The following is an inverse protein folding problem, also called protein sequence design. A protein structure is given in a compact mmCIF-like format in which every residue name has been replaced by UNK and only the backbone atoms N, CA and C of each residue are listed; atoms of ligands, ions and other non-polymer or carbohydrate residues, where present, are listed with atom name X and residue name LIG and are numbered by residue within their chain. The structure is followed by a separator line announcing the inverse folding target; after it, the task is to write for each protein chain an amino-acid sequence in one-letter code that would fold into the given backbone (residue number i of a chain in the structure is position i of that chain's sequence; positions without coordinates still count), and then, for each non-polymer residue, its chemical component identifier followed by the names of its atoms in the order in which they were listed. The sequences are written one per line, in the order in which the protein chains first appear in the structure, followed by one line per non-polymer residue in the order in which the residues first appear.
data_IF_129787635433
#
_entry.id   IF_129787635433
#
_cell.length_a   1.000
_cell.length_b   1.000
_cell.length_c   1.000
_cell.angle_alpha   90.00
_cell.angle_beta   90.00
_cell.angle_gamma   90.00
#
_symmetry.space_group_name_H-M   'P 1'
#
loop_
_entity.id
_entity.type
_entity.pdbx_description
1 polymer ?
#
# COMPACT_ATOMS: atom_id res chain seq x y z
N UNK A 1 -9.09 -5.38 29.39
CA UNK A 1 -10.05 -6.73 29.17
C UNK A 1 -9.46 -7.60 28.31
N UNK A 2 -9.25 -7.59 27.22
CA UNK A 2 -8.61 -8.84 25.81
C UNK A 2 -7.32 -9.52 26.43
N UNK A 3 -6.58 -9.10 27.42
CA UNK A 3 -5.66 -10.05 27.86
C UNK A 3 -6.44 -10.75 28.89
N UNK A 4 -7.22 -10.58 29.84
CA UNK A 4 -7.90 -11.76 30.85
C UNK A 4 -8.90 -12.80 29.77
N UNK A 5 -9.70 -12.19 29.12
CA UNK A 5 -10.39 -12.43 27.83
C UNK A 5 -9.43 -14.04 27.13
N UNK A 6 -8.51 -13.40 26.55
CA UNK A 6 -7.41 -14.31 25.55
C UNK A 6 -6.83 -15.23 26.51
N UNK A 7 -6.54 -15.24 27.72
CA UNK A 7 -5.60 -15.77 28.87
C UNK A 7 -4.18 -15.72 28.47
N UNK A 8 -4.16 -14.41 27.79
CA UNK A 8 -2.85 -13.90 27.51
C UNK A 8 -1.93 -13.83 28.84
N UNK A 9 -0.56 -13.79 28.88
CA UNK A 9 0.10 -13.54 30.20
C UNK A 9 1.19 -12.20 29.53
N UNK A 10 1.47 -11.50 30.30
CA UNK A 10 2.27 -10.02 30.50
C UNK A 10 3.59 -10.74 29.29
N UNK A 11 4.50 -11.45 29.40
CA UNK A 11 5.41 -12.12 28.93
C UNK A 11 5.03 -12.42 27.52
N UNK A 12 3.82 -12.98 27.10
CA UNK A 12 3.61 -13.21 25.92
C UNK A 12 3.15 -12.86 24.27
N UNK A 13 2.71 -11.45 25.27
CA UNK A 13 2.09 -10.44 24.55
C UNK A 13 2.27 -9.46 25.46
N UNK A 14 3.97 -8.24 25.01
CA UNK A 14 3.51 -6.92 25.83
C UNK A 14 2.17 -5.88 25.87
N UNK A 15 2.27 -4.85 26.80
CA UNK A 15 1.18 -3.90 26.40
C UNK A 15 1.44 -3.03 25.19
N UNK A 16 2.49 -2.95 24.86
CA UNK A 16 2.96 -2.18 23.61
C UNK A 16 2.50 -2.63 22.07
N UNK A 17 2.80 -4.76 22.37
CA UNK A 17 2.25 -5.13 20.85
C UNK A 17 0.93 -5.18 21.26
N UNK A 18 0.25 -5.40 22.36
CA UNK A 18 -1.67 -5.31 22.38
C UNK A 18 -1.82 -3.96 22.08
N UNK A 19 -1.36 -2.96 22.51
CA UNK A 19 -1.48 -1.45 21.40
C UNK A 19 -1.53 -1.48 19.86
N UNK A 20 -0.32 -1.62 19.80
CA UNK A 20 0.57 -1.95 18.31
C UNK A 20 -0.61 -2.45 17.87
N UNK A 21 -1.37 -3.41 18.01
CA UNK A 21 -1.82 -4.61 17.38
C UNK A 21 -3.57 -3.77 17.45
N UNK A 22 -4.07 -3.22 17.99
CA UNK A 22 -5.39 -2.33 18.45
C UNK A 22 -5.46 -1.45 17.59
N UNK A 23 -4.14 -0.51 17.37
CA UNK A 23 -3.70 0.64 16.31
C UNK A 23 -4.21 0.08 14.88
N UNK A 24 -3.76 -0.72 15.20
CA UNK A 24 -3.85 -1.92 13.18
C UNK A 24 -4.96 -1.76 12.97
N UNK A 25 -5.77 -2.23 14.06
CA UNK A 25 -7.13 -2.47 13.87
C UNK A 25 -8.11 -1.56 14.10
N UNK A 26 -8.07 -0.38 14.59
CA UNK A 26 -8.92 0.77 14.64
C UNK A 26 -8.28 1.46 13.34
N UNK A 27 -8.76 1.51 12.22
CA UNK A 27 -8.01 1.93 11.42
C UNK A 27 -9.06 3.61 11.07
N UNK A 28 -10.19 3.70 11.40
CA UNK A 28 -10.87 5.06 11.25
C UNK A 28 -9.99 5.89 13.36
N UNK A 29 -9.05 5.15 13.76
CA UNK A 29 -9.55 5.80 14.99
C UNK A 29 -9.94 6.46 16.18
N UNK A 30 -11.50 5.33 15.92
CA UNK A 30 -12.38 5.80 16.57
C UNK A 30 -12.32 5.11 18.37
N UNK A 31 -11.57 4.12 18.70
CA UNK A 31 -11.06 3.42 19.83
C UNK A 31 -12.26 2.42 19.89
N UNK A 32 -13.33 1.82 18.78
CA UNK A 32 -14.04 0.97 18.38
C UNK A 32 -13.86 0.14 17.67
N UNK A 33 -13.89 -1.24 17.68
CA UNK A 33 -14.24 -1.99 16.42
C UNK A 33 -15.55 -2.67 15.93
N UNK A 34 -15.14 -1.85 14.53
CA UNK A 34 -16.30 -2.32 13.84
C UNK A 34 -16.25 -3.37 13.40
N UNK A 35 -17.61 -4.05 13.30
CA UNK A 35 -17.84 -6.02 12.66
C UNK A 35 -16.72 -5.98 11.22
N UNK A 36 -16.36 -4.91 10.41
CA UNK A 36 -15.73 -5.02 9.64
C UNK A 36 -13.85 -4.80 9.77
N UNK A 37 -13.69 -4.08 10.73
CA UNK A 37 -12.36 -4.25 11.45
C UNK A 37 -12.01 -5.74 11.81
N UNK A 38 -13.01 -6.03 12.72
CA UNK A 38 -12.88 -7.37 13.47
C UNK A 38 -12.90 -8.56 12.67
N UNK A 39 -13.58 -8.85 11.86
CA UNK A 39 -13.73 -9.85 10.57
C UNK A 39 -12.73 -9.71 9.70
N UNK A 40 -11.66 -8.22 9.17
CA UNK A 40 -10.89 -7.94 8.80
C UNK A 40 -9.43 -9.08 8.84
N UNK A 41 -9.64 -8.66 10.94
CA UNK A 41 -8.34 -9.19 11.18
C UNK A 41 -8.37 -10.51 11.57
N UNK A 42 -9.51 -11.35 11.83
CA UNK A 42 -9.95 -12.50 12.07
C UNK A 42 -9.28 -13.40 10.31
N UNK A 43 -9.68 -12.88 9.07
CA UNK A 43 -9.15 -13.30 8.07
C UNK A 43 -8.12 -12.69 7.76
N UNK A 44 -6.96 -11.98 8.39
CA UNK A 44 -5.80 -12.19 8.67
C UNK A 44 -5.06 -13.24 9.39
N UNK A 45 -5.34 -13.75 10.18
CA UNK A 45 -5.00 -14.66 11.47
C UNK A 45 -5.23 -16.29 10.79
N UNK A 46 -5.95 -16.10 9.81
CA UNK A 46 -6.23 -17.62 9.57
C UNK A 46 -5.80 -18.15 7.96
N UNK A 47 -5.14 -16.82 7.65
CA UNK A 47 -4.45 -16.51 6.17
C UNK A 47 -2.83 -16.62 6.91
N UNK A 48 -2.54 -16.63 7.84
CA UNK A 48 -1.31 -16.66 8.45
C UNK A 48 -0.96 -18.00 9.11
N UNK A 49 -2.18 -18.99 9.61
CA UNK A 49 -1.40 -20.44 10.04
C UNK A 49 -1.82 -21.43 8.76
N UNK A 50 -1.78 -21.06 7.84
CA UNK A 50 -1.55 -21.89 6.16
C UNK A 50 -0.72 -21.57 5.87
N UNK A 51 0.53 -21.16 6.30
CA UNK A 51 1.80 -20.83 5.08
C UNK A 51 3.18 -21.42 5.30
N UNK A 52 2.58 -22.49 5.05
CA UNK A 52 3.73 -22.74 3.58
C UNK A 52 2.95 -22.52 2.39
N UNK A 53 3.16 -22.10 1.43
CA UNK A 53 2.58 -21.82 0.07
C UNK A 53 2.72 -23.25 -0.80
N UNK A 54 1.93 -23.98 -1.01
CA UNK A 54 2.21 -24.94 -1.80
C UNK A 54 2.88 -25.30 -3.09
N UNK A 55 3.83 -25.56 -3.35
CA UNK A 55 4.63 -25.27 -4.70
C UNK A 55 3.62 -25.35 -5.52
N UNK A 56 3.16 -24.97 -6.00
CA UNK A 56 1.91 -24.50 -7.35
C UNK A 56 2.01 -24.32 -8.65
N UNK A 57 1.78 -24.91 -9.61
CA UNK A 57 1.56 -25.09 -10.98
C UNK A 57 1.05 -23.86 -11.42
N UNK A 58 1.75 -23.05 -12.35
CA UNK A 58 1.28 -21.51 -12.70
C UNK A 58 0.36 -22.13 -14.21
N UNK A 59 -0.95 -21.21 -14.16
CA UNK A 59 -1.88 -21.52 -15.10
C UNK A 59 -1.62 -21.05 -16.58
N UNK A 60 -0.52 -20.21 -16.11
CA UNK A 60 0.21 -19.52 -18.01
C UNK A 60 1.25 -20.28 -18.08
N UNK A 61 1.33 -20.62 -19.43
CA UNK A 61 2.71 -21.28 -20.00
C UNK A 61 3.57 -21.39 -19.93
N UNK A 62 4.87 -22.09 -19.48
CA UNK A 62 5.87 -22.30 -18.63
C UNK A 62 6.57 -21.09 -19.31
N UNK A 63 6.95 -20.56 -19.95
CA UNK A 63 7.50 -19.19 -20.50
C UNK A 63 7.01 -17.83 -20.23
N UNK A 64 5.62 -17.70 -19.73
CA UNK A 64 5.14 -16.34 -18.82
C UNK A 64 5.79 -16.48 -17.56
N UNK A 65 5.44 -17.89 -16.83
CA UNK A 65 6.47 -18.01 -15.63
C UNK A 65 7.78 -17.61 -15.29
N UNK A 66 8.98 -18.09 -16.51
CA UNK A 66 10.01 -18.06 -16.68
C UNK A 66 9.91 -16.45 -16.67
N UNK A 67 9.33 -15.91 -17.87
CA UNK A 67 9.45 -14.12 -17.71
C UNK A 67 8.75 -13.17 -16.89
N UNK A 68 8.15 -13.92 -15.89
CA UNK A 68 7.47 -12.71 -14.28
C UNK A 68 8.98 -13.26 -13.63
N UNK A 69 9.05 -14.48 -13.37
CA UNK A 69 10.54 -14.57 -12.65
C UNK A 69 11.45 -13.79 -12.62
N UNK A 70 12.15 -13.66 -14.04
CA UNK A 70 13.28 -13.18 -14.57
C UNK A 70 12.69 -11.85 -14.46
N UNK A 71 11.69 -10.95 -14.72
CA UNK A 71 11.39 -9.47 -14.21
C UNK A 71 10.97 -9.08 -12.72
N UNK A 72 10.64 -10.30 -12.05
CA UNK A 72 10.60 -10.36 -10.53
C UNK A 72 12.47 -10.21 -10.12
N UNK A 73 12.97 -10.45 -10.61
CA UNK A 73 14.50 -10.73 -10.29
C UNK A 73 15.21 -9.16 -10.45
N UNK A 74 14.79 -8.47 -11.29
CA UNK A 74 14.87 -7.05 -11.88
C UNK A 74 14.99 -6.23 -10.84
N UNK A 75 13.56 -6.22 -10.74
CA UNK A 75 13.33 -5.62 -9.96
C UNK A 75 12.89 -5.71 -8.71
N UNK A 76 13.47 -6.58 -7.62
CA UNK A 76 13.76 -6.96 -7.10
C UNK A 76 15.21 -6.36 -6.80
N UNK A 77 16.41 -6.44 -7.74
CA UNK A 77 17.72 -6.31 -7.61
C UNK A 77 17.51 -4.49 -7.72
N UNK A 78 16.79 -4.29 -8.58
CA UNK A 78 16.57 -2.74 -8.46
C UNK A 78 15.83 -1.81 -7.14
N UNK A 79 14.93 -2.41 -6.45
CA UNK A 79 14.52 -2.35 -5.38
C UNK A 79 15.35 -2.17 -4.44
N UNK A 80 16.43 -3.33 -4.07
CA UNK A 80 17.84 -3.61 -3.55
C UNK A 80 18.69 -2.17 -3.61
N UNK A 81 18.92 -1.88 -4.65
CA UNK A 81 19.83 -0.82 -4.95
C UNK A 81 19.39 0.71 -4.65
N UNK A 82 18.37 1.01 -4.92
CA UNK A 82 17.31 1.85 -4.37
C UNK A 82 17.12 2.34 -2.86
N UNK A 83 17.08 0.69 -2.29
CA UNK A 83 16.71 0.87 -1.00
C UNK A 83 17.28 1.88 0.12
N UNK A 84 18.92 2.24 -0.09
CA UNK A 84 19.21 3.21 0.54
C UNK A 84 18.85 4.37 0.00
N UNK A 85 18.02 4.76 -0.92
CA UNK A 85 17.37 6.44 -1.31
C UNK A 85 15.71 6.39 -0.70
N UNK A 86 15.11 5.60 -0.28
CA UNK A 86 13.85 5.78 0.02
C UNK A 86 13.34 5.39 -0.65
N UNK A 87 13.16 4.80 -1.67
CA UNK A 87 12.39 5.08 -2.81
C UNK A 87 10.94 3.88 -2.59
N UNK A 88 9.71 4.84 -1.98
CA UNK A 88 8.65 3.74 -1.90
C UNK A 88 7.85 3.36 -2.92
N UNK A 89 6.78 2.59 -2.73
CA UNK A 89 5.56 2.12 -3.44
C UNK A 89 4.77 3.21 -3.53
N UNK A 90 4.11 3.35 -4.56
CA UNK A 90 2.65 4.38 -4.53
C UNK A 90 1.15 3.69 -3.86
N UNK A 91 0.42 4.65 -3.35
CA UNK A 91 -0.82 4.07 -2.75
C UNK A 91 -0.95 4.00 -1.55
N UNK A 92 -1.87 4.47 -0.93
CA UNK A 92 -2.78 3.89 0.34
C UNK A 92 -3.70 2.79 -0.21
N UNK A 93 -3.84 1.44 0.79
CA UNK A 93 -4.24 0.48 -0.07
C UNK A 93 -3.58 -0.59 -1.08
N UNK A 94 -4.41 -1.61 -1.19
CA UNK A 94 -3.86 -2.85 -2.57
C UNK A 94 -3.26 -2.14 -3.69
N UNK A 95 -2.41 -2.62 -3.94
CA UNK A 95 -1.77 -2.04 -5.42
C UNK A 95 -2.31 -2.83 -6.63
N UNK A 96 -2.76 -1.48 -7.32
CA UNK A 96 -3.85 -1.79 -8.64
C UNK A 96 -2.47 -1.74 -9.94
N UNK A 97 -2.75 -2.83 -10.24
CA UNK A 97 -1.95 -2.54 -11.74
C UNK A 97 -1.16 -1.60 -12.19
N UNK A 98 -1.82 -0.17 -12.16
CA UNK A 98 -1.68 0.92 -12.88
C UNK A 98 -0.17 1.45 -12.29
N UNK A 99 -0.61 1.26 -11.02
CA UNK A 99 -0.04 1.63 -9.54
C UNK A 99 1.33 1.18 -9.62
N UNK A 100 1.18 -0.41 -9.95
CA UNK A 100 2.37 -1.54 -10.08
C UNK A 100 3.45 -0.88 -11.07
N UNK A 101 2.78 -0.67 -12.31
CA UNK A 101 3.20 -0.24 -13.37
C UNK A 101 3.96 1.19 -13.19
N UNK A 102 3.42 2.05 -12.76
CA UNK A 102 3.99 3.35 -12.36
C UNK A 102 4.95 3.54 -11.67
N UNK A 103 4.89 2.62 -10.40
CA UNK A 103 5.91 2.50 -9.37
C UNK A 103 7.37 1.88 -10.34
N UNK A 104 7.05 0.77 -10.93
CA UNK A 104 7.90 0.04 -11.64
C UNK A 104 9.09 1.18 -12.68
N UNK A 105 7.91 1.96 -13.18
CA UNK A 105 8.62 3.13 -14.21
C UNK A 105 9.26 3.98 -13.67
N UNK A 106 8.16 4.77 -12.86
CA UNK A 106 8.68 6.30 -12.17
C UNK A 106 9.53 6.03 -11.08
N UNK A 107 9.18 5.13 -10.31
CA UNK A 107 9.68 4.83 -8.63
C UNK A 107 10.74 3.71 -9.18
N UNK A 108 11.11 2.50 -9.57
CA UNK A 108 12.17 1.91 -9.55
C UNK A 108 12.96 2.60 -10.88
N UNK A 109 12.41 3.52 -12.16
CA UNK A 109 13.12 3.63 -12.49
C UNK A 109 13.46 2.77 -13.89
N UNK A 110 13.03 1.86 -14.67
CA UNK A 110 13.28 0.39 -14.86
C UNK A 110 12.17 0.66 -16.27
N UNK A 111 13.63 0.61 -17.48
CA UNK A 111 12.71 1.44 -18.59
C UNK A 111 12.44 0.33 -19.41
N UNK A 112 11.66 0.78 -20.42
CA UNK A 112 10.49 -0.85 -20.76
C UNK A 112 11.84 -1.66 -21.35
N UNK A 113 13.12 -1.01 -22.11
CA UNK A 113 13.79 -2.66 -22.70
C UNK A 113 14.30 -3.27 -21.30
N UNK A 114 14.11 -2.83 -19.86
CA UNK A 114 14.80 -3.17 -18.71
C UNK A 114 13.47 -4.76 -18.54
N UNK A 115 12.12 -3.96 -18.36
CA UNK A 115 11.20 -4.73 -17.88
C UNK A 115 10.32 -4.90 -19.09
N UNK A 116 9.53 -5.41 -20.31
CA UNK A 116 8.74 -5.44 -20.89
C UNK A 116 7.25 -4.93 -20.66
N UNK A 117 6.33 -4.46 -21.04
CA UNK A 117 5.20 -4.42 -20.80
C UNK A 117 4.45 -5.65 -20.43
N UNK A 118 4.41 -6.46 -21.98
CA UNK A 118 4.01 -8.36 -21.57
C UNK A 118 4.78 -8.42 -20.61
N UNK A 119 6.30 -8.57 -19.82
CA UNK A 119 6.78 -8.70 -18.73
C UNK A 119 5.81 -8.60 -17.67
N UNK A 120 5.73 -7.07 -17.31
CA UNK A 120 4.96 -6.60 -16.30
C UNK A 120 3.34 -7.36 -16.00
N UNK A 121 2.44 -7.41 -17.20
CA UNK A 121 1.73 -8.68 -17.47
C UNK A 121 1.97 -9.84 -17.02
N UNK A 122 2.67 -10.11 -16.97
CA UNK A 122 2.88 -11.34 -16.26
C UNK A 122 3.25 -11.46 -15.06
N UNK A 123 4.09 -10.69 -14.40
CA UNK A 123 3.89 -9.84 -12.76
C UNK A 123 2.97 -10.00 -12.40
N UNK A 124 2.20 -8.87 -12.75
CA UNK A 124 0.86 -8.21 -12.45
C UNK A 124 -0.23 -10.24 -12.04
N UNK A 125 -0.47 -10.73 -13.18
CA UNK A 125 -1.32 -12.01 -13.24
C UNK A 125 -0.65 -13.19 -12.35
N UNK A 126 0.78 -13.10 -11.71
CA UNK A 126 1.55 -13.85 -11.02
C UNK A 126 1.37 -13.42 -9.19
N UNK A 127 0.98 -12.44 -9.27
CA UNK A 127 0.56 -11.42 -8.23
C UNK A 127 -1.03 -11.55 -8.15
N UNK A 128 -1.60 -11.24 -8.70
CA UNK A 128 -2.87 -11.03 -8.90
C UNK A 128 -3.78 -12.44 -9.22
N UNK A 129 -3.42 -13.71 -8.21
CA UNK A 129 -3.78 -14.44 -8.34
C UNK A 129 -5.50 -15.07 -8.42
N UNK A 130 -5.89 -13.95 -7.27
CA UNK A 130 -7.69 -14.50 -7.18
C UNK A 130 -8.62 -13.18 -8.28
N UNK A 131 -7.80 -12.73 -8.83
CA UNK A 131 -8.77 -12.14 -9.98
C UNK A 131 -9.40 -10.64 -9.18
N UNK A 132 -9.05 -10.14 -8.29
CA UNK A 132 -9.57 -9.25 -7.41
C UNK A 132 -9.43 -7.64 -8.20
N UNK A 133 -8.46 -7.71 -9.05
CA UNK A 133 -7.70 -6.77 -9.01
C UNK A 133 -7.22 -5.69 -8.96
N UNK A 134 -6.37 -5.87 -7.51
CA UNK A 134 -5.83 -5.48 -6.15
C UNK A 134 -4.42 -6.75 -5.87
N UNK A 135 -3.29 -5.92 -5.56
CA UNK A 135 -2.66 -6.79 -5.05
C UNK A 135 -2.17 -6.20 -3.46
N UNK A 136 -2.34 -6.76 -2.34
CA UNK A 136 -2.03 -6.46 -0.63
C UNK A 136 -0.46 -6.31 -0.98
N UNK A 137 -0.03 -5.38 -0.27
CA UNK A 137 1.78 -5.58 0.31
C UNK A 137 2.27 -6.55 0.77
N UNK A 138 1.76 -7.54 1.38
CA UNK A 138 2.19 -9.18 1.49
C UNK A 138 2.41 -10.04 0.44
N UNK A 139 1.45 -10.02 -0.30
CA UNK A 139 1.81 -10.69 -1.69
C UNK A 139 2.39 -10.42 -2.75
N UNK A 140 2.83 -8.83 -2.41
CA UNK A 140 3.94 -8.59 -3.23
C UNK A 140 5.53 -9.13 -2.28
N UNK A 141 5.70 -8.51 -1.54
CA UNK A 141 6.81 -8.78 -0.74
C UNK A 141 7.06 -9.93 -0.61
N UNK A 142 6.24 -10.90 -0.31
CA UNK A 142 6.15 -12.70 -0.30
C UNK A 142 6.63 -13.19 -1.72
N UNK A 143 6.21 -12.52 -3.11
CA UNK A 143 6.37 -12.61 -4.51
C UNK A 143 8.46 -12.57 -4.36
N UNK A 144 8.02 -11.16 -4.38
CA UNK A 144 9.17 -10.13 -4.53
C UNK A 144 10.75 -10.94 -3.38
N UNK A 145 10.39 -11.73 -2.44
CA UNK A 145 11.17 -12.80 -1.58
C UNK A 145 11.72 -13.89 -2.28
N UNK A 146 10.51 -14.80 -3.12
CA UNK A 146 10.61 -15.68 -3.83
C UNK A 146 11.74 -15.42 -5.05
N UNK A 147 11.48 -14.19 -5.45
CA UNK A 147 12.42 -13.87 -6.72
C UNK A 147 13.82 -13.46 -6.71
N UNK A 148 14.34 -12.98 -5.42
CA UNK A 148 15.55 -12.87 -4.55
C UNK A 148 16.00 -14.41 -4.05
N UNK A 149 15.25 -15.43 -3.74
CA UNK A 149 15.85 -16.30 -2.52
C UNK A 149 16.83 -17.22 -4.10
N UNK A 150 15.88 -17.12 -5.43
CA UNK A 150 17.04 -18.14 -6.25
C UNK A 150 18.71 -17.29 -6.21
N UNK A 151 18.91 -16.36 -5.88
CA UNK A 151 20.25 -16.31 -5.73
C UNK A 151 21.08 -16.02 -5.06
N UNK A 152 21.10 -16.82 -3.77
CA UNK A 152 21.49 -17.00 -3.01
C UNK A 152 22.17 -16.62 -1.81
N UNK A 153 21.73 -15.02 -1.38
CA UNK A 153 22.33 -14.61 -0.52
C UNK A 153 21.48 -13.80 0.23
N UNK A 154 21.72 -13.85 2.05
CA UNK A 154 21.31 -13.10 2.78
C UNK A 154 19.91 -12.59 3.15
N UNK A 155 18.65 -14.25 3.81
CA UNK A 155 18.07 -13.64 3.96
C UNK A 155 17.20 -12.82 5.45
N UNK A 156 17.84 -12.32 6.16
CA UNK A 156 17.44 -12.15 7.62
C UNK A 156 17.95 -10.65 7.75
N UNK A 157 18.73 -10.18 6.85
CA UNK A 157 18.99 -8.24 7.04
C UNK A 157 18.25 -7.57 6.33
N UNK A 158 17.77 -8.55 5.49
CA UNK A 158 16.30 -7.64 4.55
C UNK A 158 14.98 -7.40 4.92
N UNK A 159 14.49 -8.52 5.72
CA UNK A 159 13.19 -8.42 6.63
C UNK A 159 13.37 -7.34 7.23
N UNK A 160 14.38 -6.56 8.04
CA UNK A 160 14.34 -5.62 9.06
C UNK A 160 14.41 -4.37 8.58
N UNK A 161 15.40 -3.84 7.55
CA UNK A 161 15.58 -2.74 6.78
C UNK A 161 14.29 -2.38 5.39
N UNK A 162 13.60 -3.01 5.19
CA UNK A 162 12.11 -3.44 4.01
C UNK A 162 11.09 -2.67 4.82
N UNK A 163 11.14 -3.67 5.86
CA UNK A 163 9.90 -3.43 6.53
C UNK A 163 10.31 -1.74 7.11
N UNK A 164 11.04 -1.48 8.03
CA UNK A 164 11.69 -0.02 8.45
C UNK A 164 11.00 1.39 7.52
N UNK A 165 11.39 0.87 6.04
CA UNK A 165 11.68 1.40 5.21
C UNK A 165 10.39 1.96 4.30
N UNK A 166 9.62 0.80 4.33
CA UNK A 166 8.23 0.85 4.09
C UNK A 166 7.36 1.45 5.30
N UNK A 167 7.49 1.17 6.40
CA UNK A 167 6.98 2.08 7.16
C UNK A 167 6.88 3.03 7.64
N UNK A 168 8.57 3.90 7.24
CA UNK A 168 8.46 4.83 7.34
C UNK A 168 8.03 5.45 6.16
N UNK A 169 8.09 5.36 5.13
CA UNK A 169 7.65 5.90 3.65
C UNK A 169 6.32 5.88 3.88
N UNK A 170 5.27 5.02 4.33
CA UNK A 170 3.73 5.13 4.50
C UNK A 170 3.56 5.85 5.61
N UNK A 171 4.33 5.85 6.38
CA UNK A 171 4.76 6.82 7.45
C UNK A 171 3.96 8.87 6.79
N UNK A 172 5.16 8.72 6.03
CA UNK A 172 5.20 9.83 5.39
C UNK A 172 4.43 10.58 4.07
N UNK A 173 3.66 9.25 3.54
CA UNK A 173 3.01 9.21 2.70
C UNK A 173 1.50 9.73 3.93
N UNK A 174 1.32 9.19 4.63
CA UNK A 174 -0.05 9.77 5.44
C UNK A 174 0.23 10.87 5.91
N UNK A 175 1.58 11.55 6.59
CA UNK A 175 1.64 12.74 6.87
C UNK A 175 1.33 13.76 5.72
N UNK A 176 1.52 13.36 4.20
CA UNK A 176 1.31 14.02 2.97
C UNK A 176 -0.05 14.52 2.95
N UNK A 177 -0.66 13.39 2.92
CA UNK A 177 -2.54 13.50 2.84
C UNK A 177 -2.96 14.12 3.75
N UNK A 178 -2.92 14.13 5.35
CA UNK A 178 -2.87 15.01 6.30
C UNK A 178 -2.55 16.36 5.97
N UNK A 179 -1.84 17.13 5.54
CA UNK A 179 -1.01 17.93 4.93
C UNK A 179 -2.10 18.98 3.79
N UNK A 180 -2.16 18.08 2.84
CA UNK A 180 -3.47 18.48 1.80
C UNK A 180 -4.60 18.73 2.56
N UNK A 181 -5.19 18.01 3.07
CA UNK A 181 -6.03 17.83 3.79
C UNK A 181 -6.36 18.81 4.66
N UNK A 182 -5.17 19.02 5.45
CA UNK A 182 -5.44 20.35 5.99
C UNK A 182 -5.50 21.76 5.29
N UNK A 183 -4.80 21.67 4.08
CA UNK A 183 -5.15 22.88 3.19
C UNK A 183 -6.11 23.09 2.50
N UNK A 184 -7.08 21.95 2.29
CA UNK A 184 -8.33 22.42 1.74
C UNK A 184 -9.37 22.93 2.63
N UNK A 185 -8.84 22.41 4.21
CA UNK A 185 -10.01 22.87 4.99
C UNK A 185 -9.85 24.29 5.31
N UNK A 186 -8.39 25.06 5.37
CA UNK A 186 -7.67 25.76 5.88
C UNK A 186 -8.25 27.11 4.12
N UNK A 187 -8.20 26.52 3.20
CA UNK A 187 -8.95 27.09 1.85
C UNK A 187 -10.34 27.40 1.87
N UNK A 188 -10.96 26.33 2.70
CA UNK A 188 -12.89 26.53 2.72
C UNK A 188 -12.98 27.38 3.92
N UNK A 189 -12.22 27.67 4.79
CA UNK A 189 -12.65 28.37 6.04
C UNK A 189 -11.97 29.78 5.13
N UNK A 190 -11.11 30.02 4.59
CA UNK A 190 -10.70 31.45 3.91
C UNK A 190 -11.84 31.77 2.84
N UNK A 191 -12.39 30.78 2.32
CA UNK A 191 -13.41 31.18 1.40
C UNK A 191 -14.87 31.89 2.18
N UNK A 192 -15.10 30.71 3.46
CA UNK A 192 -16.57 31.32 4.12
C UNK A 192 -15.98 32.32 4.54
N UNK A 193 -15.03 33.07 5.23
CA UNK A 193 -13.97 34.32 5.71
C UNK A 193 -14.81 35.52 4.40
N UNK A 194 -14.10 35.73 3.80
CA UNK A 194 -14.01 35.97 2.18
C UNK A 194 -15.97 36.64 2.02
N UNK A 195 -16.90 35.67 1.88
CA UNK A 195 -17.64 35.68 1.79
C UNK A 195 -18.66 36.05 2.95
N UNK A 196 -18.59 36.50 4.51
CA UNK A 196 -18.57 36.89 5.22
C UNK A 196 -18.37 38.66 5.22
N UNK A 197 -17.49 38.67 4.88
CA UNK A 197 -16.76 40.14 4.47
C UNK A 197 -17.67 41.00 3.41
N UNK A 198 -17.74 40.36 2.56
CA UNK A 198 -19.07 40.86 1.12
C UNK A 198 -20.56 40.90 1.41
N UNK A 199 -21.08 40.54 2.55
CA UNK A 199 -22.11 41.02 3.05
C UNK A 199 -23.39 40.37 2.60
N UNK A 200 -23.10 39.29 1.83
CA UNK A 200 -23.31 38.28 0.72
C UNK A 200 -24.47 37.12 1.97
N UNK A 201 -25.75 37.44 2.30
CA UNK A 201 -26.33 37.27 3.86
C UNK A 201 -26.68 35.55 2.76
N UNK A 202 -27.34 35.07 2.13
CA UNK A 202 -27.46 33.95 1.09
C UNK A 202 -27.83 33.42 -0.14
N UNK A 203 -26.81 34.49 -1.33
CA UNK A 203 -26.60 34.02 -2.18
C UNK A 203 -25.83 32.74 -2.27
N UNK A 204 -26.69 31.55 -2.74
CA UNK A 204 -26.71 30.42 -3.19
C UNK A 204 -25.39 30.52 -4.12
N UNK A 205 -24.29 30.21 -3.84
CA UNK A 205 -23.06 29.85 -4.79
C UNK A 205 -23.12 28.25 -5.10
N UNK A 206 -24.24 28.17 -5.82
CA UNK A 206 -24.32 26.57 -6.16
C UNK A 206 -23.09 27.17 -7.08
N UNK A 207 -21.93 26.81 -6.77
CA UNK A 207 -20.37 26.77 -7.45
C UNK A 207 -20.53 24.80 -8.03
N UNK A 208 -21.18 24.73 -9.14
CA UNK A 208 -21.87 23.31 -9.26
C UNK A 208 -20.15 22.87 -9.78
N UNK A 209 -20.11 21.61 -8.88
CA UNK A 209 -18.74 21.11 -9.84
C UNK A 209 -18.22 21.30 -10.88
N UNK A 210 -18.75 21.27 -12.06
CA UNK A 210 -18.90 21.43 -13.43
C UNK A 210 -18.35 23.33 -13.38
N UNK A 211 -18.18 23.80 -12.64
CA UNK A 211 -17.80 25.32 -12.90
C UNK A 211 -16.59 25.55 -12.52
N UNK A 212 -15.72 24.65 -11.27
CA UNK A 212 -14.78 24.70 -10.47
C UNK A 212 -13.96 23.39 -11.60
N UNK A 213 -14.46 22.75 -12.73
CA UNK A 213 -13.67 21.63 -13.47
C UNK A 213 -13.40 22.56 -14.56
N UNK A 214 -14.18 23.86 -15.33
CA UNK A 214 -14.14 24.34 -16.30
C UNK A 214 -12.82 25.47 -16.07
N UNK A 215 -12.69 25.91 -14.89
CA UNK A 215 -11.89 26.67 -14.08
C UNK A 215 -10.22 26.68 -14.27
N UNK A 216 -10.39 24.97 -13.82
CA UNK A 216 -9.55 24.07 -13.55
C UNK A 216 -8.79 23.77 -15.63
N UNK A 217 -9.53 23.28 -16.04
CA UNK A 217 -8.92 22.88 -17.57
C UNK A 217 -8.81 24.12 -18.71
N UNK A 218 -8.70 25.53 -18.11
CA UNK A 218 -8.45 26.66 -18.84
C UNK A 218 -7.43 27.49 -18.48
N UNK A 219 -6.80 26.91 -17.42
CA UNK A 219 -5.44 27.01 -17.32
C UNK A 219 -4.07 26.09 -18.02
#
# INVERSE_FOLDING_TARGET
MVRRELRLLAHQLSDAQLLSAWLCFDADGSGHLSAGEFGRMLRLGQRGARASPPRQEWGGGRGEEAAALAAGARIHARVEQLFPLGVGVYGDGPLQRAELEEWVRDGLQLREDEVAEGELRCVWEALEREGEGRVDERVLRGWLRRCGARRGSARHEWDHNVQRSLCAYMKSKQEAIERYERQAEELDLQLRRAAARHGSPHGSYDVSAESLRKAVASR
#
